data_IF_783209632501
#
_entry.id   IF_783209632501
#
_cell.length_a   1.000
_cell.length_b   1.000
_cell.length_c   1.000
_cell.angle_alpha   90.00
_cell.angle_beta   90.00
_cell.angle_gamma   90.00
#
_symmetry.space_group_name_H-M   'P 1'
#
loop_
_entity.id
_entity.type
_entity.pdbx_description
1 polymer ?
#
# COMPACT_ATOMS: atom_id res chain seq x y z
N UNK A 1 4.90 -10.64 1.78
CA UNK A 1 5.26 -9.94 1.34
C UNK A 1 5.17 -8.53 2.20
N UNK A 2 6.66 -8.01 2.49
CA UNK A 2 6.31 -6.69 3.36
C UNK A 2 7.39 -6.01 2.80
N UNK A 3 7.67 -5.42 2.36
CA UNK A 3 8.39 -4.03 1.52
C UNK A 3 9.41 -3.32 2.71
N UNK A 4 10.48 -3.24 2.69
CA UNK A 4 11.40 -2.00 3.79
C UNK A 4 11.73 -0.89 3.64
N UNK A 5 11.71 -0.02 4.43
CA UNK A 5 12.02 1.49 4.14
C UNK A 5 12.54 1.85 2.80
N UNK A 6 13.87 0.71 2.58
CA UNK A 6 15.18 1.16 1.44
C UNK A 6 14.19 1.03 0.41
N UNK A 7 13.43 -0.22 0.41
CA UNK A 7 12.83 -0.41 -1.25
C UNK A 7 11.90 0.41 -1.60
N UNK A 8 11.10 0.52 -0.41
CA UNK A 8 9.73 1.75 -0.54
C UNK A 8 10.69 3.30 -1.19
N UNK A 9 11.32 3.80 -0.76
CA UNK A 9 12.34 5.23 -1.42
C UNK A 9 12.44 4.95 -2.86
N UNK A 10 12.75 3.86 -3.23
CA UNK A 10 12.99 3.56 -4.50
C UNK A 10 11.82 3.78 -5.67
N UNK A 11 10.21 3.35 -4.93
CA UNK A 11 9.19 3.48 -5.40
C UNK A 11 8.19 4.78 -4.75
N UNK A 12 8.91 5.50 -3.70
CA UNK A 12 8.25 6.77 -3.61
C UNK A 12 7.49 7.68 -3.95
N UNK A 13 7.90 8.13 -5.14
CA UNK A 13 7.63 9.09 -6.09
C UNK A 13 6.35 8.25 -7.18
N UNK A 14 5.90 7.18 -7.07
CA UNK A 14 4.85 6.71 -7.66
C UNK A 14 3.37 7.22 -6.73
N UNK A 15 3.62 7.43 -5.37
CA UNK A 15 2.40 7.76 -4.59
C UNK A 15 2.45 9.14 -4.57
N UNK A 16 1.12 9.57 -4.31
CA UNK A 16 0.80 10.72 -3.98
C UNK A 16 1.28 11.72 -3.05
N UNK A 17 1.73 12.71 -2.78
CA UNK A 17 2.01 13.17 -1.93
C UNK A 17 0.98 13.23 -0.88
N UNK A 18 0.94 12.64 0.72
CA UNK A 18 0.09 13.02 1.82
C UNK A 18 0.10 14.45 2.62
N UNK A 19 -1.33 14.49 2.79
CA UNK A 19 -1.77 16.07 2.66
C UNK A 19 -2.28 15.58 4.34
N UNK A 20 -2.18 17.06 5.42
CA UNK A 20 -3.01 17.11 6.34
C UNK A 20 -2.88 16.01 7.52
N UNK A 21 -3.61 15.94 8.38
CA UNK A 21 -2.94 14.89 9.63
C UNK A 21 -3.52 13.42 9.10
N UNK A 22 -2.24 12.72 8.84
CA UNK A 22 -2.30 11.48 8.37
C UNK A 22 -2.01 10.19 9.17
N UNK A 23 -2.63 9.57 9.38
CA UNK A 23 -2.86 8.34 10.92
C UNK A 23 -1.89 6.94 9.86
N UNK A 24 -1.97 7.07 8.65
CA UNK A 24 -1.08 5.80 8.01
C UNK A 24 -0.14 6.13 7.38
N UNK A 25 1.04 6.25 6.93
CA UNK A 25 2.52 6.41 5.92
C UNK A 25 1.87 5.72 4.77
N UNK A 26 2.58 6.10 3.39
CA UNK A 26 2.12 5.18 2.49
C UNK A 26 2.34 4.01 2.59
N UNK A 27 3.82 3.50 3.08
CA UNK A 27 4.61 2.20 3.25
C UNK A 27 3.74 1.32 3.98
N UNK A 28 3.10 1.89 5.39
CA UNK A 28 1.89 1.36 5.83
C UNK A 28 0.75 0.36 5.47
N UNK A 29 0.37 1.57 4.86
CA UNK A 29 -0.88 1.03 3.48
C UNK A 29 -0.50 0.01 2.25
N UNK A 30 0.85 0.23 1.80
CA UNK A 30 1.29 -0.59 1.32
C UNK A 30 1.14 -1.90 1.44
N UNK A 31 1.88 -2.02 2.48
CA UNK A 31 2.50 -3.36 3.43
C UNK A 31 1.13 -4.02 3.54
N UNK A 32 0.37 -3.20 4.08
CA UNK A 32 -1.30 -3.73 4.27
C UNK A 32 -2.07 -4.49 3.52
N UNK A 33 -2.08 -4.20 2.02
CA UNK A 33 -2.73 -4.02 0.82
C UNK A 33 -1.89 -5.35 0.52
N UNK A 34 -0.24 -5.34 0.27
CA UNK A 34 0.59 -6.62 -0.31
C UNK A 34 0.00 -8.02 0.85
N UNK A 35 0.09 -7.50 2.15
CA UNK A 35 -0.45 -8.57 2.93
C UNK A 35 -1.81 -9.66 2.29
N UNK A 36 -2.86 -8.49 2.25
CA UNK A 36 -3.96 -9.39 2.01
C UNK A 36 -4.04 -9.90 0.02
N UNK A 37 -2.88 -9.13 -0.61
CA UNK A 37 -2.78 -9.95 -1.80
C UNK A 37 -1.92 -11.34 -1.93
N UNK A 38 -1.28 -11.08 -0.88
CA UNK A 38 -0.27 -12.44 -0.68
C UNK A 38 -1.18 -14.00 -0.16
N UNK A 39 -1.92 -13.26 0.97
CA UNK A 39 -2.97 -14.22 2.06
C UNK A 39 -4.11 -14.85 1.28
N UNK A 40 -4.37 -14.11 0.19
CA UNK A 40 -5.90 -13.66 -0.49
C UNK A 40 -7.22 -13.94 0.45
N UNK A 41 -6.72 -12.80 1.15
CA UNK A 41 -7.85 -12.80 2.20
C UNK A 41 -8.88 -11.40 2.33
N UNK A 42 -9.68 -12.01 3.04
CA UNK A 42 -11.36 -10.51 2.79
C UNK A 42 -10.47 -9.47 3.61
N UNK A 43 -10.95 -7.94 3.08
CA UNK A 43 -10.19 -7.10 4.01
C UNK A 43 -10.88 -6.63 5.51
N UNK A 44 -11.65 -7.20 5.79
CA UNK A 44 -12.29 -7.36 6.80
C UNK A 44 -11.17 -8.13 7.57
N UNK A 45 -10.50 -9.08 7.74
CA UNK A 45 -10.24 -10.06 8.22
C UNK A 45 -8.63 -9.77 8.27
N UNK A 46 -8.38 -8.49 8.12
CA UNK A 46 -6.48 -7.60 7.96
C UNK A 46 -6.75 -7.72 8.98
N UNK A 47 -5.21 -8.30 9.65
CA UNK A 47 -5.07 -8.37 11.29
C UNK A 47 -4.34 -6.38 11.73
N UNK A 48 -5.14 -6.56 12.85
CA UNK A 48 -5.56 -4.91 13.27
C UNK A 48 -3.71 -4.36 13.71
N UNK A 49 -2.90 -5.05 13.67
CA UNK A 49 -1.41 -4.33 13.46
C UNK A 49 -1.14 -3.73 12.37
N UNK A 50 -2.06 -3.97 11.25
CA UNK A 50 -1.83 -2.89 10.01
C UNK A 50 -2.78 -2.05 10.21
N UNK A 51 -3.79 -1.80 10.83
CA UNK A 51 -4.36 -0.65 11.34
C UNK A 51 -5.83 -0.82 10.81
N UNK A 52 -6.97 -0.07 10.64
CA UNK A 52 -8.42 -0.08 10.74
C UNK A 52 -8.55 -0.29 8.76
N UNK A 53 -8.83 -1.57 8.69
CA UNK A 53 -9.07 -2.26 7.17
C UNK A 53 -9.62 -1.28 6.21
N UNK A 54 -10.68 -0.47 7.30
CA UNK A 54 -11.66 0.45 6.24
C UNK A 54 -10.76 1.73 5.60
N UNK A 55 -10.03 1.58 6.65
CA UNK A 55 -9.11 3.53 6.14
C UNK A 55 -8.04 2.71 4.94
N UNK A 56 -7.49 1.73 5.04
CA UNK A 56 -6.62 1.20 4.11
C UNK A 56 -7.31 0.73 2.68
N UNK A 57 -8.69 0.17 3.03
CA UNK A 57 -9.40 -0.48 1.32
C UNK A 57 -10.37 0.96 0.95
N UNK A 58 -9.92 1.88 1.17
CA UNK A 58 -10.26 3.05 1.11
C UNK A 58 -9.30 3.90 0.15
N UNK A 59 -7.89 4.24 0.50
CA UNK A 59 -6.84 4.46 0.53
C UNK A 59 -6.47 3.14 -0.85
N UNK A 60 -6.61 1.95 -0.55
CA UNK A 60 -5.66 1.27 -1.42
C UNK A 60 -7.45 1.45 -2.71
N UNK A 61 -8.47 1.36 -2.85
CA UNK A 61 -9.63 1.77 -3.89
C UNK A 61 -9.11 3.09 -4.96
N UNK A 62 -8.63 4.14 -3.90
CA UNK A 62 -8.58 5.34 -4.76
C UNK A 62 -7.41 5.13 -5.57
N UNK A 63 -6.26 4.57 -5.07
CA UNK A 63 -4.55 4.44 -5.59
C UNK A 63 -5.03 3.41 -6.83
N UNK A 64 -6.16 2.42 -6.76
CA UNK A 64 -6.37 2.08 -7.73
C UNK A 64 -6.88 2.31 -9.12
N UNK A 65 -7.77 3.16 -8.55
CA UNK A 65 -8.70 3.93 -9.57
C UNK A 65 -7.67 5.12 -10.26
N UNK A 66 -6.48 5.14 -9.33
CA UNK A 66 -5.70 6.49 -10.04
C UNK A 66 -4.47 6.01 -10.80
N UNK A 67 -4.31 4.40 -11.12
CA UNK A 67 -3.24 3.96 -11.55
C UNK A 67 -1.83 3.73 -10.71
N UNK A 68 -1.95 4.10 -9.21
CA UNK A 68 -1.00 4.07 -8.74
C UNK A 68 -0.19 3.16 -8.39
N UNK A 69 -1.08 1.84 -7.86
CA UNK A 69 -0.90 0.27 -7.77
C UNK A 69 -0.18 -0.10 -8.92
N UNK A 70 -0.83 0.14 -10.20
CA UNK A 70 -0.30 -0.22 -11.46
C UNK A 70 1.19 0.12 -11.77
N UNK A 71 1.90 1.73 -11.41
CA UNK A 71 2.59 2.12 -11.54
C UNK A 71 3.74 1.50 -10.43
N UNK A 72 3.40 1.75 -9.24
CA UNK A 72 4.05 0.83 -8.27
C UNK A 72 4.35 -0.69 -8.21
N UNK A 73 3.24 -1.64 -9.27
CA UNK A 73 3.81 -2.58 -9.29
C UNK A 73 4.51 -3.23 -10.41
N UNK A 74 4.71 -2.06 -11.41
CA UNK A 74 5.43 -2.40 -12.47
C UNK A 74 6.58 -2.02 -12.28
N UNK A 75 7.18 -1.15 -11.30
CA UNK A 75 8.59 -0.74 -10.58
C UNK A 75 8.68 -1.48 -10.12
N UNK A 76 8.19 -2.17 -9.08
CA UNK A 76 8.93 -3.15 -8.42
C UNK A 76 9.49 -4.77 -9.17
N UNK A 77 8.31 -5.07 -9.77
CA UNK A 77 9.01 -5.96 -11.01
C UNK A 77 10.30 -5.56 -11.54
N UNK A 78 10.60 -4.41 -12.33
CA UNK A 78 11.35 -4.42 -12.93
C UNK A 78 12.77 -4.33 -11.94
N UNK A 79 12.85 -4.28 -10.64
CA UNK A 79 13.60 -4.10 -9.33
C UNK A 79 14.06 -5.24 -8.96
N UNK A 80 13.76 -6.27 -9.99
CA UNK A 80 14.17 -7.74 -9.29
C UNK A 80 15.82 -8.10 -9.91
#
# INVERSE_FOLDING_TARGET
MKITCAQYQKIADCFPHQRGNVHFNNLQVLNAILFVAENGCKWRALPKQFGIWHTIYTRMNRWAKNGVLDQVFKRLQEEH
#
